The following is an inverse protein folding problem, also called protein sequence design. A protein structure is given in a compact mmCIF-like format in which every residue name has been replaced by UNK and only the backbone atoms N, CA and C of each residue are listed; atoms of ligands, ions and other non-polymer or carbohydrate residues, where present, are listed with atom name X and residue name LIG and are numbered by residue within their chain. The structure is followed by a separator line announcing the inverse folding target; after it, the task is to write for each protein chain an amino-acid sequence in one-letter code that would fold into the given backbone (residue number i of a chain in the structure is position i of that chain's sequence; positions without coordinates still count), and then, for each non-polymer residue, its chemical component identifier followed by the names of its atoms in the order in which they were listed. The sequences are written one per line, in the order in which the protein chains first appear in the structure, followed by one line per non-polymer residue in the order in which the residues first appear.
data_IF_965197074421
#
_entry.id   IF_965197074421
#
_cell.length_a   1.000
_cell.length_b   1.000
_cell.length_c   1.000
_cell.angle_alpha   90.00
_cell.angle_beta   90.00
_cell.angle_gamma   90.00
#
_symmetry.space_group_name_H-M   'P 1'
#
loop_
_entity.id
_entity.type
_entity.pdbx_description
1 polymer ?
#
# COMPACT_ATOMS: atom_id res chain seq x y z
N UNK A 1 -51.71 -11.10 34.44
CA UNK A 1 -51.26 -12.40 34.39
C UNK A 1 -51.96 -13.03 35.69
N UNK A 2 -52.56 -14.10 35.77
CA UNK A 2 -53.14 -14.49 37.23
C UNK A 2 -53.63 -16.15 36.72
N UNK A 3 -52.72 -16.91 36.95
CA UNK A 3 -52.70 -18.54 37.28
C UNK A 3 -51.75 -18.88 37.37
N UNK A 4 -50.90 -20.07 37.89
CA UNK A 4 -49.93 -20.51 38.96
C UNK A 4 -48.91 -21.62 38.01
N UNK A 5 -48.79 -21.12 36.75
CA UNK A 5 -47.56 -21.84 35.85
C UNK A 5 -47.12 -21.33 34.35
N UNK A 6 -46.66 -20.12 34.47
CA UNK A 6 -45.56 -19.67 33.45
C UNK A 6 -44.10 -20.10 34.16
N UNK A 7 -43.75 -20.67 33.09
CA UNK A 7 -42.79 -21.35 33.30
C UNK A 7 -41.36 -19.81 33.57
N UNK A 8 -41.49 -19.55 34.42
CA UNK A 8 -39.89 -18.81 34.59
C UNK A 8 -38.71 -18.44 33.71
N UNK A 9 -38.84 -17.63 32.48
CA UNK A 9 -37.66 -17.37 31.49
C UNK A 9 -36.69 -16.42 32.17
N UNK A 10 -35.53 -16.49 32.08
CA UNK A 10 -34.25 -16.05 32.18
C UNK A 10 -34.77 -14.37 31.70
N UNK A 11 -34.11 -13.47 31.33
CA UNK A 11 -33.81 -12.28 30.77
C UNK A 11 -32.97 -12.73 29.25
N UNK A 12 -33.80 -12.14 27.84
CA UNK A 12 -33.74 -12.77 26.60
C UNK A 12 -34.25 -13.47 26.31
N UNK A 13 -35.28 -14.36 26.92
CA UNK A 13 -36.02 -15.48 26.77
C UNK A 13 -37.58 -14.86 27.01
N UNK A 14 -38.56 -15.47 26.67
CA UNK A 14 -40.24 -15.33 26.57
C UNK A 14 -40.81 -16.46 26.75
N UNK A 15 -42.02 -17.23 27.23
CA UNK A 15 -42.92 -18.08 27.45
C UNK A 15 -44.01 -17.66 26.96
N UNK A 16 -44.86 -17.81 26.04
CA UNK A 16 -46.27 -17.93 25.69
C UNK A 16 -47.14 -18.66 26.83
N UNK A 17 -48.14 -18.37 27.33
CA UNK A 17 -49.24 -18.29 27.90
C UNK A 17 -50.02 -20.16 28.00
N UNK A 18 -49.56 -20.91 26.98
CA UNK A 18 -49.20 -22.41 26.58
C UNK A 18 -48.51 -23.07 26.27
N UNK A 19 -47.23 -22.43 26.65
CA UNK A 19 -45.72 -23.08 26.36
C UNK A 19 -45.36 -23.62 27.95
N UNK A 20 -44.90 -24.50 27.69
CA UNK A 20 -43.85 -24.61 29.23
C UNK A 20 -42.03 -24.65 28.71
N UNK A 21 -41.89 -24.12 27.48
CA UNK A 21 -40.81 -23.85 26.84
C UNK A 21 -40.49 -22.36 27.06
N UNK A 22 -39.15 -22.13 27.25
CA UNK A 22 -38.58 -20.66 26.72
C UNK A 22 -38.10 -20.43 25.49
N UNK A 23 -38.59 -19.80 25.02
CA UNK A 23 -37.91 -19.42 23.45
C UNK A 23 -37.30 -18.25 23.28
N UNK A 24 -36.17 -18.04 22.68
CA UNK A 24 -35.05 -16.80 22.77
C UNK A 24 -36.02 -15.58 22.13
N UNK A 25 -35.91 -14.52 22.29
CA UNK A 25 -36.04 -13.37 21.71
C UNK A 25 -35.63 -13.10 20.51
N UNK A 26 -36.22 -12.67 19.30
CA UNK A 26 -35.39 -12.74 17.87
C UNK A 26 -34.76 -11.12 17.65
N UNK A 27 -33.78 -10.93 17.00
CA UNK A 27 -33.28 -10.10 16.89
C UNK A 27 -34.15 -8.63 16.55
N UNK A 28 -34.02 -7.86 17.32
CA UNK A 28 -34.33 -6.06 17.22
C UNK A 28 -35.59 -6.51 18.84
N UNK A 29 -35.59 -7.49 19.46
CA UNK A 29 -36.24 -7.50 20.21
C UNK A 29 -35.80 -7.79 21.82
N UNK A 30 -36.30 -7.52 23.25
CA UNK A 30 -35.29 -8.05 24.55
C UNK A 30 -36.76 -8.30 25.59
N UNK A 31 -36.20 -8.99 26.35
CA UNK A 31 -36.95 -9.36 27.69
C UNK A 31 -35.95 -9.32 29.06
N UNK A 32 -36.94 -8.65 29.94
CA UNK A 32 -36.15 -8.48 31.35
C UNK A 32 -36.12 -9.86 32.37
N UNK A 33 -37.04 -10.96 31.55
CA UNK A 33 -36.96 -12.27 31.97
C UNK A 33 -38.76 -12.05 32.38
N UNK A 34 -39.04 -13.55 32.63
CA UNK A 34 -40.23 -14.03 33.03
C UNK A 34 -41.40 -13.15 32.19
N UNK A 35 -40.83 -12.82 31.16
CA UNK A 35 -42.02 -11.92 29.78
C UNK A 35 -42.72 -13.28 29.14
N UNK A 36 -43.99 -12.97 28.64
CA UNK A 36 -44.81 -13.57 27.89
C UNK A 36 -44.47 -13.77 26.37
N UNK A 37 -43.87 -12.37 26.31
CA UNK A 37 -43.34 -12.28 25.00
C UNK A 37 -42.26 -10.87 24.71
N UNK A 38 -41.48 -11.03 23.72
CA UNK A 38 -40.20 -10.01 23.88
C UNK A 38 -41.01 -8.54 23.23
N UNK A 39 -40.42 -7.61 23.94
CA UNK A 39 -40.90 -6.45 23.51
C UNK A 39 -39.53 -5.91 22.45
N UNK A 40 -40.14 -5.15 21.71
CA UNK A 40 -39.39 -4.88 20.34
C UNK A 40 -38.45 -3.42 20.89
N UNK A 41 -36.99 -3.58 20.27
CA UNK A 41 -36.36 -2.55 20.81
C UNK A 41 -37.13 -1.20 21.00
N UNK A 42 -36.58 0.04 21.43
CA UNK A 42 -36.95 1.32 20.94
C UNK A 42 -36.40 1.98 19.46
N UNK A 43 -36.57 2.76 19.04
CA UNK A 43 -35.84 3.23 17.76
C UNK A 43 -34.36 3.53 18.13
N UNK A 44 -33.38 3.44 17.21
CA UNK A 44 -32.17 3.86 17.78
C UNK A 44 -31.26 2.79 18.68
N UNK A 45 -32.03 1.59 19.20
CA UNK A 45 -31.43 0.80 19.88
C UNK A 45 -31.44 -0.43 19.42
N UNK A 46 -30.48 -1.23 19.17
CA UNK A 46 -30.39 -3.12 18.73
C UNK A 46 -30.11 -3.93 19.96
N UNK A 47 -30.57 -5.11 19.48
CA UNK A 47 -30.67 -6.35 20.36
C UNK A 47 -31.10 -7.69 19.77
N UNK A 48 -29.23 -8.26 19.73
CA UNK A 48 -29.04 -9.47 18.97
C UNK A 48 -29.93 -10.69 19.77
N UNK A 49 -30.96 -10.89 20.30
CA UNK A 49 -31.70 -11.62 21.19
C UNK A 49 -31.23 -11.79 22.93
N UNK A 50 -30.94 -10.48 23.05
CA UNK A 50 -30.83 -10.05 24.64
C UNK A 50 -31.30 -9.43 25.20
N UNK A 51 -30.73 -9.39 26.82
CA UNK A 51 -31.56 -9.22 27.93
C UNK A 51 -32.05 -7.40 28.05
N UNK A 52 -31.67 -6.41 27.12
CA UNK A 52 -31.51 -5.02 26.97
C UNK A 52 -31.37 -5.21 25.62
N UNK A 53 -31.96 -3.42 25.21
CA UNK A 53 -31.66 -2.53 23.67
C UNK A 53 -30.52 -1.88 24.20
N UNK A 54 -29.26 -2.45 23.20
CA UNK A 54 -28.27 -1.87 23.22
C UNK A 54 -28.10 -0.41 22.66
N UNK A 55 -27.58 0.92 22.34
CA UNK A 55 -27.73 2.13 22.05
C UNK A 55 -27.13 1.48 20.29
N UNK A 56 -27.82 2.04 19.13
CA UNK A 56 -27.46 1.91 18.22
C UNK A 56 -26.43 2.70 17.71
N UNK A 57 -24.97 2.24 17.95
CA UNK A 57 -24.01 2.70 17.49
C UNK A 57 -22.52 1.68 17.70
N UNK A 58 -22.92 0.47 16.82
CA UNK A 58 -21.28 -0.08 16.91
C UNK A 58 -21.19 1.11 16.08
N UNK A 59 -19.87 0.93 16.17
CA UNK A 59 -18.40 1.99 15.45
C UNK A 59 -18.50 1.00 13.94
N UNK A 60 -18.45 1.64 13.52
CA UNK A 60 -18.16 1.22 11.69
C UNK A 60 -19.59 0.97 11.37
N UNK A 61 -19.97 1.54 11.55
CA UNK A 61 -21.40 0.95 11.15
C UNK A 61 -22.69 1.99 11.12
N UNK A 62 -24.13 2.35 10.66
CA UNK A 62 -24.67 3.14 9.88
C UNK A 62 -25.79 2.51 9.88
N UNK A 63 -27.15 3.40 10.02
CA UNK A 63 -28.29 3.09 9.48
C UNK A 63 -28.98 1.93 10.30
N UNK A 64 -28.87 1.83 11.45
CA UNK A 64 -29.09 0.30 12.27
C UNK A 64 -30.64 0.23 12.12
N UNK A 65 -31.13 -0.65 11.63
CA UNK A 65 -32.88 -1.31 12.21
C UNK A 65 -32.66 -1.56 13.06
N UNK A 66 -33.84 -2.50 13.49
CA UNK A 66 -33.76 -3.00 14.97
C UNK A 66 -32.67 -4.35 14.46
N UNK A 67 -32.69 -5.12 13.55
CA UNK A 67 -32.40 -6.44 14.08
C UNK A 67 -30.65 -6.61 13.03
N UNK A 68 -30.50 -5.21 12.66
CA UNK A 68 -29.03 -5.19 12.03
C UNK A 68 -28.43 -3.61 11.53
N UNK A 69 -27.55 -3.47 11.74
CA UNK A 69 -26.34 -2.52 11.28
C UNK A 69 -26.13 -2.60 9.55
N UNK A 70 -25.56 -1.86 8.51
CA UNK A 70 -25.14 -1.54 7.62
C UNK A 70 -23.88 -1.37 7.73
N UNK A 71 -22.42 -1.90 7.34
CA UNK A 71 -21.17 -1.82 7.65
C UNK A 71 -20.78 -0.69 7.27
N UNK A 72 -19.64 0.41 7.42
CA UNK A 72 -18.96 0.90 6.59
C UNK A 72 -18.33 0.14 5.51
N UNK A 73 -18.48 0.57 4.34
CA UNK A 73 -17.40 0.25 3.39
C UNK A 73 -16.19 0.45 3.32
N UNK A 74 -15.16 0.18 2.83
CA UNK A 74 -13.51 0.44 2.90
C UNK A 74 -13.05 2.10 1.98
N UNK A 75 -12.33 2.70 3.03
CA UNK A 75 -12.23 4.08 3.19
C UNK A 75 -13.31 4.97 3.56
N UNK A 76 -14.07 4.56 4.45
CA UNK A 76 -14.86 4.93 5.00
C UNK A 76 -15.06 4.42 6.65
N UNK A 77 -15.57 5.33 7.84
CA UNK A 77 -15.41 4.93 8.88
C UNK A 77 -16.68 5.59 9.63
N UNK A 78 -17.25 4.97 11.12
CA UNK A 78 -18.44 5.77 11.54
C UNK A 78 -18.34 5.47 13.37
N UNK A 79 -18.29 6.07 13.69
CA UNK A 79 -18.06 6.93 15.72
C UNK A 79 -19.87 5.85 15.83
N UNK A 80 -19.80 5.35 17.12
CA UNK A 80 -20.55 4.92 18.08
C UNK A 80 -21.70 6.47 17.80
N UNK A 81 -23.50 5.71 17.59
CA UNK A 81 -24.63 6.19 17.05
C UNK A 81 -24.64 6.93 15.59
N UNK A 82 -23.21 7.11 14.78
CA UNK A 82 -23.31 7.71 13.32
C UNK A 82 -24.48 7.29 12.55
N UNK A 83 -25.36 8.08 12.12
CA UNK A 83 -26.66 8.01 11.24
C UNK A 83 -25.70 7.86 9.91
N UNK A 84 -24.74 8.07 9.20
CA UNK A 84 -23.84 7.51 7.97
C UNK A 84 -22.33 7.44 8.23
N UNK A 85 -21.55 7.00 7.42
CA UNK A 85 -20.51 6.96 7.35
C UNK A 85 -19.72 7.76 6.76
N UNK A 86 -18.95 8.43 7.32
CA UNK A 86 -17.78 9.53 6.53
C UNK A 86 -16.60 8.94 5.90
N UNK A 87 -15.95 9.64 5.29
CA UNK A 87 -14.58 9.51 4.46
C UNK A 87 -13.75 9.54 5.44
N UNK A 88 -12.96 8.20 4.52
CA UNK A 88 -11.42 9.20 5.31
C UNK A 88 -10.65 10.20 4.44
N UNK A 89 -10.29 11.40 5.24
CA UNK A 89 -9.50 12.07 4.92
C UNK A 89 -7.78 11.99 4.06
N UNK A 90 -7.69 12.42 3.20
CA UNK A 90 -6.52 12.10 2.83
C UNK A 90 -5.30 11.97 3.54
N UNK A 91 -3.94 11.00 3.45
CA UNK A 91 -3.35 10.88 5.16
C UNK A 91 -3.67 9.67 6.08
N UNK A 92 -5.14 9.09 5.65
CA UNK A 92 -5.90 8.66 6.36
C UNK A 92 -6.64 7.17 5.18
N UNK A 93 -6.70 5.59 5.85
CA UNK A 93 -7.16 4.85 5.66
C UNK A 93 -7.94 3.76 6.34
N UNK A 94 -8.87 3.19 5.97
CA UNK A 94 -10.11 2.07 6.09
C UNK A 94 -10.57 0.86 5.75
N UNK A 95 -10.23 -0.27 5.84
CA UNK A 95 -10.60 -1.37 5.83
C UNK A 95 -12.29 -1.69 5.57
N UNK A 96 -12.90 -1.02 5.88
CA UNK A 96 -14.60 -1.62 6.71
C UNK A 96 -14.50 -1.66 7.72
N UNK A 97 -15.74 -1.63 8.04
CA UNK A 97 -16.60 -2.00 9.43
C UNK A 97 -15.26 -1.17 10.77
N UNK A 98 -14.86 -0.16 10.31
CA UNK A 98 -13.88 0.63 11.14
C UNK A 98 -14.41 1.85 12.21
N UNK A 99 -14.06 2.34 13.43
CA UNK A 99 -14.70 3.19 14.46
C UNK A 99 -13.97 4.80 13.91
N UNK A 100 -12.91 4.45 13.32
CA UNK A 100 -11.73 5.48 13.02
C UNK A 100 -11.07 5.08 11.85
N UNK A 101 -10.79 5.97 11.00
CA UNK A 101 -9.45 5.73 9.70
C UNK A 101 -8.23 5.75 10.28
N UNK A 102 -7.38 4.63 9.96
CA UNK A 102 -5.90 4.33 10.68
C UNK A 102 -5.14 5.81 9.50
N UNK A 103 -4.40 6.19 10.41
CA UNK A 103 -3.12 7.15 9.59
C UNK A 103 -2.43 6.48 8.78
N UNK A 104 -2.06 6.84 7.43
CA UNK A 104 -0.94 6.12 6.92
C UNK A 104 0.54 6.50 7.52
N UNK A 105 0.56 5.15 8.09
CA UNK A 105 2.52 5.39 8.38
C UNK A 105 3.17 6.36 7.27
N UNK A 106 4.14 6.68 8.18
CA UNK A 106 5.07 7.40 7.43
C UNK A 106 5.56 7.17 5.94
N UNK A 107 5.79 7.64 4.37
CA UNK A 107 6.15 7.17 3.33
C UNK A 107 4.98 6.74 2.55
N UNK A 108 3.96 6.58 2.94
CA UNK A 108 2.61 6.09 2.57
C UNK A 108 1.53 7.15 2.84
N UNK A 109 0.51 7.05 1.50
CA UNK A 109 -0.29 8.00 1.57
C UNK A 109 -1.82 7.18 0.64
N UNK A 110 -3.16 7.16 1.77
CA UNK A 110 -4.28 7.31 1.20
C UNK A 110 -5.00 8.59 0.54
N UNK A 111 -5.60 8.87 -0.71
CA UNK A 111 -6.33 10.26 -0.62
C UNK A 111 -8.03 9.83 -0.74
N UNK A 112 -8.54 9.61 0.63
CA UNK A 112 -9.53 8.54 1.03
C UNK A 112 -9.78 7.11 0.34
N UNK A 113 -8.75 6.19 0.39
CA UNK A 113 -8.98 5.10 -0.07
C UNK A 113 -8.75 3.95 1.10
N UNK A 114 -8.86 2.28 0.57
CA UNK A 114 -9.31 1.34 1.49
C UNK A 114 -7.88 0.89 2.09
N UNK A 115 -7.21 1.56 1.40
CA UNK A 115 -5.45 1.15 1.92
C UNK A 115 -4.14 2.34 1.50
N UNK A 116 -3.36 2.12 2.31
CA UNK A 116 -2.38 2.89 2.33
C UNK A 116 -1.14 2.79 1.22
N UNK A 117 -1.59 3.02 0.12
CA UNK A 117 -0.67 2.69 -1.26
C UNK A 117 0.65 3.71 -0.99
N UNK A 118 1.45 2.92 -1.36
CA UNK A 118 2.93 4.01 -1.93
C UNK A 118 2.17 4.34 -2.90
N UNK A 119 1.64 5.65 -3.08
CA UNK A 119 2.02 6.28 -3.99
C UNK A 119 3.73 6.24 -4.51
N UNK A 120 3.18 5.60 -5.55
CA UNK A 120 4.88 5.48 -5.94
C UNK A 120 5.89 6.90 -6.55
N UNK A 121 5.97 7.09 -5.51
CA UNK A 121 7.04 8.73 -5.61
C UNK A 121 8.33 7.33 -5.43
N UNK A 122 9.00 7.55 -6.60
CA UNK A 122 10.31 6.71 -6.24
C UNK A 122 10.89 7.51 -4.74
N UNK A 123 11.72 6.45 -4.34
CA UNK A 123 12.70 7.05 -3.30
C UNK A 123 13.59 8.12 -3.89
N UNK A 124 13.27 8.71 -4.50
CA UNK A 124 14.10 10.09 -4.97
C UNK A 124 13.00 11.47 -5.18
N UNK A 125 11.98 11.75 -4.00
CA UNK A 125 11.78 13.20 -4.28
C UNK A 125 11.00 13.55 -2.78
N UNK A 126 12.53 13.96 -2.34
CA UNK A 126 12.00 15.37 -1.23
C UNK A 126 13.70 16.46 -1.44
N UNK A 127 13.90 16.21 -1.95
CA UNK A 127 15.80 16.61 -2.46
C UNK A 127 16.19 16.98 -3.70
N UNK A 128 16.32 17.84 -4.00
CA UNK A 128 16.45 18.87 -5.23
C UNK A 128 15.19 18.98 -6.04
N UNK A 129 14.64 20.58 -6.76
CA UNK A 129 14.66 20.95 -7.62
C UNK A 129 14.94 20.57 -9.23
N UNK A 130 14.91 21.18 -9.63
CA UNK A 130 15.45 20.56 -11.02
C UNK A 130 17.05 20.52 -11.70
N UNK A 131 17.23 19.70 -10.13
CA UNK A 131 18.79 18.90 -10.20
C UNK A 131 18.84 18.01 -9.16
N UNK A 132 19.64 17.29 -9.44
CA UNK A 132 19.62 15.84 -8.85
C UNK A 132 20.55 16.01 -7.57
N UNK A 133 20.11 16.23 -6.35
CA UNK A 133 20.37 16.58 -5.09
C UNK A 133 20.25 16.11 -3.85
N UNK A 134 21.01 15.69 -2.89
CA UNK A 134 20.42 14.77 -1.77
C UNK A 134 19.67 16.10 -0.94
N UNK A 135 19.28 15.68 0.29
CA UNK A 135 18.25 16.40 1.32
C UNK A 135 18.75 17.49 2.51
N UNK A 136 20.76 17.60 1.75
CA UNK A 136 21.14 18.54 2.58
C UNK A 136 21.96 19.57 1.18
N UNK A 137 21.76 19.55 0.17
CA UNK A 137 21.92 20.31 -1.04
C UNK A 137 23.19 19.48 -1.33
N UNK A 138 23.94 18.46 -1.45
CA UNK A 138 24.91 17.85 -1.43
C UNK A 138 24.24 16.93 -3.37
N UNK A 139 25.43 17.28 -4.36
CA UNK A 139 25.12 16.15 -5.36
C UNK A 139 24.96 14.89 -5.02
N UNK A 140 24.16 14.30 -5.76
CA UNK A 140 23.30 12.80 -5.46
C UNK A 140 24.30 12.01 -6.37
N UNK A 141 25.58 11.84 -5.83
CA UNK A 141 26.96 11.06 -7.12
C UNK A 141 26.93 12.24 -8.42
N UNK A 142 26.66 11.55 -9.48
CA UNK A 142 27.01 11.77 -10.58
C UNK A 142 25.33 11.54 -11.21
N UNK A 143 24.57 11.21 -10.39
CA UNK A 143 23.13 11.24 -11.41
C UNK A 143 22.83 12.36 -11.82
N UNK A 144 21.88 11.94 -13.29
CA UNK A 144 20.99 12.93 -13.65
C UNK A 144 19.74 12.93 -13.95
N UNK A 145 19.01 13.78 -14.32
CA UNK A 145 17.44 13.65 -14.74
C UNK A 145 17.54 13.36 -16.24
N UNK A 146 16.37 12.04 -16.68
CA UNK A 146 16.66 11.25 -17.13
C UNK A 146 15.13 12.35 -18.42
N UNK A 147 14.38 11.45 -19.21
CA UNK A 147 13.49 11.43 -20.36
C UNK A 147 12.53 12.02 -19.46
N UNK A 148 11.98 11.05 -18.63
CA UNK A 148 10.95 11.16 -17.64
C UNK A 148 11.08 11.63 -16.23
N UNK A 149 11.81 12.31 -15.94
CA UNK A 149 12.30 13.63 -15.24
C UNK A 149 12.60 12.89 -13.50
N UNK A 150 13.41 11.64 -13.80
CA UNK A 150 13.38 10.81 -12.69
C UNK A 150 15.17 10.65 -12.37
N UNK A 151 15.50 11.23 -11.49
CA UNK A 151 17.43 10.93 -10.68
C UNK A 151 17.52 9.26 -11.17
N UNK A 152 18.20 8.92 -12.06
CA UNK A 152 18.93 7.89 -12.01
C UNK A 152 20.35 8.40 -12.10
N UNK A 153 21.52 7.34 -11.25
CA UNK A 153 22.47 7.55 -11.26
C UNK A 153 22.94 6.91 -13.38
N UNK A 154 23.25 8.02 -14.16
CA UNK A 154 23.32 8.12 -15.48
C UNK A 154 24.51 7.08 -15.27
N UNK A 155 24.69 5.56 -15.70
CA UNK A 155 25.59 5.00 -15.87
C UNK A 155 26.28 5.38 -16.83
N UNK A 156 27.02 6.12 -17.06
CA UNK A 156 28.01 6.91 -17.60
C UNK A 156 29.22 6.25 -17.57
N UNK A 157 29.95 6.26 -18.70
CA UNK A 157 31.56 5.28 -18.91
C UNK A 157 31.23 5.08 -20.73
N UNK A 158 32.50 4.49 -20.22
CA UNK A 158 32.74 3.73 -21.47
C UNK A 158 31.84 2.94 -22.09
N UNK A 159 30.78 3.20 -23.55
CA UNK A 159 30.32 2.25 -23.68
C UNK A 159 30.26 1.26 -25.07
N UNK A 160 31.85 1.23 -25.30
CA UNK A 160 32.80 1.27 -26.89
C UNK A 160 33.70 -0.34 -25.88
N UNK A 161 33.01 -1.58 -26.20
CA UNK A 161 33.57 -2.81 -26.00
C UNK A 161 34.69 -3.27 -25.90
N UNK A 162 35.52 -2.22 -26.64
CA UNK A 162 37.22 -1.98 -27.27
C UNK A 162 38.31 -0.90 -26.81
N UNK A 163 37.48 -0.52 -25.53
CA UNK A 163 38.14 0.39 -24.67
C UNK A 163 38.57 -0.58 -23.74
N UNK A 164 39.91 -0.05 -23.05
CA UNK A 164 40.22 -0.58 -21.51
C UNK A 164 39.49 -0.51 -20.49
N UNK A 165 38.96 0.67 -20.14
CA UNK A 165 37.77 1.34 -19.07
C UNK A 165 36.31 0.72 -19.00
N UNK A 166 35.75 0.10 -20.63
CA UNK A 166 34.51 -0.54 -20.84
C UNK A 166 34.00 -0.57 -19.87
N UNK A 167 32.52 -0.17 -19.47
CA UNK A 167 31.94 -0.11 -18.61
C UNK A 167 30.72 -1.13 -19.18
N UNK A 168 30.47 -2.11 -18.61
CA UNK A 168 29.53 -3.19 -18.88
C UNK A 168 27.64 -3.12 -18.51
N UNK A 169 27.59 -1.93 -17.69
CA UNK A 169 26.37 -1.12 -17.11
C UNK A 169 26.55 -0.16 -17.70
N UNK A 170 27.39 0.67 -18.19
CA UNK A 170 26.81 2.10 -18.86
C UNK A 170 26.50 2.11 -20.13
N UNK A 171 25.14 2.39 -20.61
CA UNK A 171 24.44 3.01 -21.01
C UNK A 171 23.98 4.18 -22.11
N UNK A 172 25.12 5.27 -21.36
CA UNK A 172 25.87 6.75 -21.80
C UNK A 172 27.14 7.02 -21.90
N UNK A 173 27.68 7.27 -22.75
CA UNK A 173 29.05 6.96 -23.47
C UNK A 173 29.49 8.62 -22.79
N UNK A 174 30.26 8.70 -21.77
CA UNK A 174 30.95 10.20 -21.43
C UNK A 174 32.14 10.13 -21.51
N UNK A 175 32.51 9.75 -22.72
CA UNK A 175 33.68 9.99 -23.34
C UNK A 175 34.87 10.06 -23.03
N UNK A 176 35.00 9.31 -21.92
CA UNK A 176 36.00 8.67 -21.32
C UNK A 176 36.71 7.29 -21.52
N UNK A 177 36.63 7.36 -22.61
CA UNK A 177 37.00 6.16 -22.99
C UNK A 177 38.42 6.17 -23.92
N UNK A 178 39.12 4.78 -22.36
CA UNK A 178 40.83 4.59 -23.16
C UNK A 178 40.64 3.81 -24.28
N UNK A 179 41.04 4.29 -25.20
CA UNK A 179 41.46 2.88 -26.65
C UNK A 179 42.79 2.18 -26.37
N UNK A 180 43.23 1.66 -26.11
CA UNK A 180 44.54 0.87 -26.45
C UNK A 180 44.89 1.67 -27.37
N UNK A 181 46.23 2.20 -27.36
CA UNK A 181 46.47 3.42 -28.14
C UNK A 181 46.88 3.07 -29.60
N UNK A 182 45.94 3.74 -30.34
CA UNK A 182 45.62 3.81 -31.27
C UNK A 182 47.40 3.98 -32.02
N UNK A 183 47.76 2.79 -33.41
CA UNK A 183 48.78 3.33 -33.66
C UNK A 183 50.20 2.16 -32.79
N UNK A 184 49.76 2.03 -31.63
CA UNK A 184 50.46 0.99 -31.49
C UNK A 184 50.07 -0.70 -31.55
N UNK A 185 50.39 -1.21 -32.68
CA UNK A 185 50.12 -2.44 -33.20
C UNK A 185 50.73 -3.41 -32.57
N UNK A 186 51.84 -3.73 -31.80
CA UNK A 186 52.15 -4.50 -31.27
C UNK A 186 52.17 -4.88 -29.53
N UNK A 187 51.41 -3.36 -28.83
CA UNK A 187 50.77 -3.20 -27.58
C UNK A 187 51.86 -3.62 -26.51
N UNK A 188 52.91 -2.41 -26.74
CA UNK A 188 53.90 -2.31 -25.98
C UNK A 188 54.30 -1.17 -25.34
N UNK A 189 53.21 -0.30 -25.71
CA UNK A 189 52.93 1.02 -24.80
C UNK A 189 53.47 1.98 -25.43
N UNK A 190 54.32 1.81 -26.54
CA UNK A 190 55.19 2.87 -27.33
C UNK A 190 54.85 2.86 -28.69
N UNK A 191 55.19 4.15 -29.16
CA UNK A 191 54.33 4.46 -30.56
C UNK A 191 55.55 4.64 -31.51
N UNK A 192 55.94 3.69 -31.67
CA UNK A 192 57.33 3.96 -32.70
C UNK A 192 57.42 2.92 -34.13
N UNK A 193 58.46 2.85 -34.99
CA UNK A 193 58.54 2.15 -36.15
C UNK A 193 58.27 0.93 -35.87
N UNK A 194 58.48 -0.11 -34.44
CA UNK A 194 58.23 -1.37 -34.41
C UNK A 194 56.78 -1.79 -34.50
N UNK A 195 55.75 -0.71 -34.07
CA UNK A 195 53.78 -0.71 -34.62
C UNK A 195 53.80 -0.98 -36.21
N UNK A 196 54.36 -0.05 -36.92
CA UNK A 196 54.77 -0.29 -38.63
C UNK A 196 54.81 -1.47 -38.73
N UNK A 197 56.31 -1.40 -37.99
CA UNK A 197 56.92 -3.43 -38.82
C UNK A 197 55.85 -4.24 -38.42
N UNK A 198 55.16 -4.52 -37.07
CA UNK A 198 54.07 -5.09 -36.60
C UNK A 198 53.23 -5.58 -37.85
N UNK A 199 52.41 -4.07 -37.83
CA UNK A 199 51.47 -3.97 -38.99
C UNK A 199 51.62 -4.42 -40.05
N UNK A 200 52.62 -4.40 -40.67
CA UNK A 200 53.38 -4.95 -42.18
C UNK A 200 53.64 -6.20 -42.17
N UNK A 201 53.94 -6.67 -41.23
CA UNK A 201 54.56 -8.37 -40.96
C UNK A 201 52.51 -9.17 -41.14
N UNK A 202 51.70 -8.52 -39.99
CA UNK A 202 50.39 -9.25 -40.09
C UNK A 202 49.75 -9.00 -41.73
N UNK A 203 49.68 -7.65 -42.24
CA UNK A 203 49.93 -7.68 -44.06
C UNK A 203 50.40 -8.81 -44.60
N UNK A 204 51.66 -8.95 -44.21
CA UNK A 204 52.18 -9.99 -45.13
C UNK A 204 52.11 -11.41 -45.17
N UNK A 205 52.07 -11.98 -43.80
CA UNK A 205 51.42 -12.95 -43.47
C UNK A 205 49.95 -13.05 -43.50
N UNK A 206 49.02 -12.52 -44.17
CA UNK A 206 47.61 -12.14 -44.13
C UNK A 206 47.31 -13.63 -44.78
N UNK A 207 46.06 -13.58 -43.04
CA UNK A 207 45.39 -14.48 -44.06
C UNK A 207 45.62 -15.89 -44.28
N UNK A 208 46.76 -16.72 -43.61
CA UNK A 208 47.01 -17.98 -43.20
C UNK A 208 45.42 -18.45 -42.56
N UNK A 209 44.41 -18.67 -43.74
CA UNK A 209 43.58 -20.01 -43.21
C UNK A 209 44.52 -21.10 -43.01
N UNK A 210 44.31 -21.31 -41.99
CA UNK A 210 44.10 -22.88 -41.25
C UNK A 210 42.69 -22.91 -39.97
#
# INVERSE_FOLDING_TARGET
CGASSCTECIPGYFSSSSSSECLPCLPGEYSEGNASQCDACPAGTFAEGQTDCSEIGMPGTFECGASSCTECIPGYFSSSSSSECLACEPGAYSQGNANQCDICPDNLFSNGQIDCNDIGLPDIMECGGTECVDCNGQPWGNATIDEYGDCSESQSGCTYIQAENFNPDAFLDDGSCIFPCEGDFNYDGNKDILDVIFLVNEIIDGMICE
#
